data_IF_257780330141
#
_entry.id   IF_257780330141
#
_cell.length_a   1.000
_cell.length_b   1.000
_cell.length_c   1.000
_cell.angle_alpha   90.00
_cell.angle_beta   90.00
_cell.angle_gamma   90.00
#
_symmetry.space_group_name_H-M   'P 1'
#
loop_
_entity.id
_entity.type
_entity.pdbx_description
1 polymer ?
#
# COMPACT_ATOMS: atom_id res chain seq x y z
N UNK A 1 -0.83 -21.71 12.28
CA UNK A 1 -0.54 -22.05 11.12
C UNK A 1 -0.63 -23.18 10.17
N UNK A 2 -1.72 -22.18 8.98
CA UNK A 2 -2.29 -23.13 8.27
C UNK A 2 -1.55 -22.92 6.91
N UNK A 3 -1.37 -24.07 5.86
CA UNK A 3 -0.33 -24.57 5.04
C UNK A 3 -0.68 -23.13 3.48
N UNK A 4 -1.92 -22.53 4.12
CA UNK A 4 -2.14 -21.32 3.13
C UNK A 4 -1.55 -20.15 3.81
N UNK A 5 -1.08 -20.06 5.09
CA UNK A 5 -0.33 -18.74 5.44
C UNK A 5 0.92 -19.00 5.35
N UNK A 6 1.95 -19.86 4.87
CA UNK A 6 3.00 -20.35 4.55
C UNK A 6 3.14 -20.21 2.89
N UNK A 7 2.41 -20.29 2.03
CA UNK A 7 1.63 -20.06 0.87
C UNK A 7 1.73 -18.72 0.23
N UNK A 8 1.52 -18.11 1.31
CA UNK A 8 1.59 -16.43 1.19
C UNK A 8 2.57 -15.60 1.64
N UNK A 9 3.13 -16.34 2.89
CA UNK A 9 4.93 -15.60 3.41
C UNK A 9 5.77 -16.19 2.07
N UNK A 10 5.78 -17.46 1.59
CA UNK A 10 6.33 -17.83 0.57
C UNK A 10 6.44 -16.77 -0.84
N UNK A 11 4.98 -16.17 -1.09
CA UNK A 11 4.83 -15.23 -2.11
C UNK A 11 5.02 -14.26 -2.16
N UNK A 12 4.74 -13.43 -0.12
CA UNK A 12 5.49 -12.26 -0.02
C UNK A 12 7.00 -12.43 -0.43
N UNK A 13 7.99 -13.19 -0.25
CA UNK A 13 8.95 -13.56 -0.12
C UNK A 13 9.70 -13.31 -1.65
N UNK A 14 8.68 -13.97 -2.55
CA UNK A 14 9.08 -14.03 -4.23
C UNK A 14 9.06 -12.75 -4.66
N UNK A 15 8.30 -11.56 -3.92
CA UNK A 15 7.66 -10.41 -4.74
C UNK A 15 6.34 -10.81 -5.39
N UNK A 16 5.64 -11.92 -5.02
CA UNK A 16 4.62 -12.39 -5.98
C UNK A 16 3.14 -11.32 -5.21
N UNK A 17 3.03 -10.49 -5.10
CA UNK A 17 2.19 -9.62 -4.30
C UNK A 17 0.54 -9.34 -4.91
N UNK A 18 1.07 -9.57 -6.20
CA UNK A 18 -0.34 -9.69 -6.98
C UNK A 18 -0.95 -10.73 -7.26
N UNK A 19 -0.15 -12.21 -7.08
CA UNK A 19 -0.74 -13.17 -6.59
C UNK A 19 -1.78 -13.71 -5.27
N UNK A 20 -0.75 -13.02 -3.97
CA UNK A 20 -0.93 -12.92 -2.84
C UNK A 20 -2.51 -11.93 -3.07
N UNK A 21 -2.70 -10.99 -3.43
CA UNK A 21 -3.82 -10.15 -2.85
C UNK A 21 -4.91 -10.42 -4.17
N UNK A 22 -4.72 -11.45 -5.15
CA UNK A 22 -5.93 -12.53 -5.46
C UNK A 22 -6.38 -13.48 -4.86
N UNK A 23 -5.36 -13.96 -4.51
CA UNK A 23 -5.83 -15.50 -3.02
C UNK A 23 -6.55 -14.83 -2.07
N UNK A 24 -6.10 -13.75 -1.74
CA UNK A 24 -7.08 -12.73 -0.55
C UNK A 24 -8.46 -12.02 -0.81
N UNK A 25 -8.51 -11.41 -2.01
CA UNK A 25 -9.67 -11.27 -2.76
C UNK A 25 -10.21 -12.50 -3.05
N UNK A 26 -10.13 -13.76 -3.18
CA UNK A 26 -10.60 -15.14 -3.71
C UNK A 26 -11.40 -15.88 -2.42
N UNK A 27 -10.53 -15.51 -1.05
CA UNK A 27 -10.61 -16.32 -0.45
C UNK A 27 -11.26 -15.35 0.65
N UNK A 28 -12.95 -14.34 0.71
CA UNK A 28 -12.96 -13.44 1.65
C UNK A 28 -13.47 -13.82 3.06
N UNK A 29 -13.00 -15.36 3.22
CA UNK A 29 -13.16 -15.47 4.10
C UNK A 29 -11.62 -15.47 5.53
N UNK A 30 -10.78 -14.86 4.66
CA UNK A 30 -9.40 -15.06 5.26
C UNK A 30 -8.68 -13.95 5.46
N UNK A 31 -9.10 -12.61 4.10
CA UNK A 31 -8.67 -11.63 4.14
C UNK A 31 -8.93 -10.47 4.93
N UNK A 32 -7.91 -10.53 6.00
CA UNK A 32 -8.47 -9.08 6.94
C UNK A 32 -8.15 -7.85 6.61
N UNK A 33 -8.39 -6.60 6.66
CA UNK A 33 -8.82 -5.23 5.86
C UNK A 33 -7.26 -5.01 5.97
N UNK A 34 -6.22 -5.31 7.12
CA UNK A 34 -4.83 -5.14 7.59
C UNK A 34 -3.88 -6.20 6.48
N UNK A 35 -4.19 -7.35 6.21
CA UNK A 35 -3.56 -8.22 5.00
C UNK A 35 -3.93 -7.45 4.01
N UNK A 36 -4.75 -7.28 3.45
CA UNK A 36 -5.10 -6.59 2.08
C UNK A 36 -4.11 -4.93 1.91
N UNK A 37 -4.23 -4.20 2.92
CA UNK A 37 -3.69 -3.33 3.29
C UNK A 37 -1.85 -3.19 3.56
N UNK A 38 -1.83 -4.63 4.02
CA UNK A 38 -0.39 -5.06 3.63
C UNK A 38 0.27 -5.36 2.22
N UNK A 39 -0.48 -5.95 1.64
CA UNK A 39 -0.52 -6.31 0.19
C UNK A 39 -0.34 -5.48 -0.84
N UNK A 40 -1.18 -4.48 -0.67
CA UNK A 40 -0.94 -2.96 -1.62
C UNK A 40 0.12 -2.66 -1.11
N UNK A 41 0.64 -2.14 0.08
CA UNK A 41 1.69 -1.50 0.53
C UNK A 41 3.03 -1.73 -0.14
N UNK A 42 3.37 -3.50 -0.07
CA UNK A 42 4.00 -3.83 -0.61
C UNK A 42 4.39 -3.89 -1.82
N UNK A 43 2.90 -3.93 -2.96
CA UNK A 43 3.04 -3.92 -4.02
C UNK A 43 3.40 -2.94 -4.56
N UNK A 44 3.22 -1.35 -3.85
CA UNK A 44 3.74 -0.13 -3.70
C UNK A 44 5.51 0.03 -3.71
N UNK A 45 5.39 -0.39 -2.85
CA UNK A 45 6.95 -0.34 -2.64
C UNK A 45 7.73 -1.17 -3.84
N UNK A 46 7.45 -2.33 -4.26
CA UNK A 46 8.13 -3.12 -5.59
C UNK A 46 7.71 -1.86 -6.49
N UNK A 47 7.06 -0.94 -7.07
CA UNK A 47 7.21 -0.56 -7.65
C UNK A 47 7.58 1.16 -7.13
N UNK A 48 8.26 1.40 -6.44
CA UNK A 48 8.77 3.04 -5.95
C UNK A 48 10.54 2.66 -5.80
N UNK A 49 11.12 0.98 -5.63
CA UNK A 49 11.99 0.70 -5.82
C UNK A 49 12.86 0.65 -7.29
N UNK A 50 11.54 1.26 -8.14
CA UNK A 50 11.91 0.96 -9.18
C UNK A 50 11.89 2.17 -10.21
N UNK A 51 11.33 3.43 -9.00
CA UNK A 51 11.23 4.72 -9.49
C UNK A 51 9.87 5.04 -10.25
N UNK A 52 9.23 4.00 -10.42
CA UNK A 52 7.67 4.02 -10.75
C UNK A 52 6.63 4.61 -9.62
N UNK A 53 7.27 5.87 -9.05
CA UNK A 53 5.86 6.09 -8.48
C UNK A 53 4.87 6.34 -8.52
N UNK A 54 4.26 6.78 -9.89
CA UNK A 54 3.09 7.07 -9.82
C UNK A 54 2.33 5.95 -9.94
N UNK A 55 2.76 4.64 -10.35
CA UNK A 55 1.98 3.33 -9.87
C UNK A 55 2.02 2.62 -8.13
N UNK A 56 2.92 3.45 -8.12
CA UNK A 56 3.18 2.94 -6.15
C UNK A 56 1.89 3.94 -5.86
N UNK A 57 1.61 5.31 -5.87
CA UNK A 57 0.58 6.23 -5.26
C UNK A 57 -0.55 5.06 -6.21
N UNK A 58 -1.26 4.53 -6.71
CA UNK A 58 -2.30 4.07 -7.38
C UNK A 58 -2.73 2.68 -6.54
N UNK A 59 -1.56 2.10 -5.84
CA UNK A 59 -1.09 1.26 -4.86
C UNK A 59 -1.74 1.41 -3.48
N UNK A 60 -1.22 2.61 -2.97
CA UNK A 60 -0.80 3.38 -1.78
C UNK A 60 -2.42 3.68 -1.50
N UNK A 61 -2.93 4.25 -2.40
CA UNK A 61 -4.50 4.63 -2.05
C UNK A 61 -5.53 3.65 -1.98
N UNK A 62 -4.98 2.41 -2.72
CA UNK A 62 -6.06 1.02 -2.34
C UNK A 62 -5.62 0.75 -0.66
N UNK A 63 -3.92 0.74 -0.48
CA UNK A 63 -4.24 0.82 0.96
C UNK A 63 -4.92 1.49 2.35
N UNK A 64 -4.99 2.97 1.83
CA UNK A 64 -5.66 3.90 2.68
C UNK A 64 -4.59 4.63 3.33
N UNK A 65 -2.99 3.91 2.72
CA UNK A 65 -1.80 4.40 3.59
C UNK A 65 -1.77 5.73 3.64
N UNK A 66 -1.58 7.17 4.00
CA UNK A 66 -1.96 8.23 3.68
C UNK A 66 -0.03 8.70 4.07
N UNK A 67 0.59 7.82 4.66
CA UNK A 67 1.96 8.15 4.79
C UNK A 67 2.97 7.70 3.52
N UNK A 68 2.31 6.64 3.15
CA UNK A 68 3.34 6.46 1.94
C UNK A 68 2.94 7.00 0.77
N UNK A 69 1.49 7.50 1.05
CA UNK A 69 0.89 8.66 -0.30
C UNK A 69 1.33 10.25 -0.07
N UNK A 70 2.10 10.43 0.73
CA UNK A 70 2.79 11.47 1.30
C UNK A 70 4.19 11.35 0.58
N UNK A 71 4.77 10.19 1.13
CA UNK A 71 6.23 10.28 0.30
C UNK A 71 6.40 10.33 -1.10
N UNK A 72 5.53 9.35 -1.60
CA UNK A 72 5.29 9.07 -2.87
C UNK A 72 4.62 10.77 -3.62
N UNK A 73 4.12 11.69 -3.62
CA UNK A 73 3.53 12.68 -3.96
C UNK A 73 5.13 13.66 -3.68
N UNK A 74 5.66 13.39 -2.57
CA UNK A 74 6.94 14.50 -2.06
C UNK A 74 7.94 14.10 -3.41
N UNK A 75 8.17 12.56 -3.91
CA UNK A 75 9.12 12.15 -5.10
C UNK A 75 8.62 12.57 -6.15
N UNK A 76 7.40 12.46 -6.36
CA UNK A 76 6.79 13.41 -7.63
C UNK A 76 6.31 14.55 -7.85
N UNK A 77 6.87 15.44 -6.97
CA UNK A 77 6.78 16.65 -6.81
C UNK A 77 5.37 17.17 -7.12
N UNK A 78 4.37 16.52 -6.74
CA UNK A 78 2.88 16.22 -7.45
C UNK A 78 2.26 16.80 -5.64
N UNK A 79 2.73 18.53 -5.32
CA UNK A 79 2.50 19.13 -4.04
C UNK A 79 1.17 19.35 -3.94
N UNK A 80 0.26 19.85 -5.39
CA UNK A 80 -1.31 20.47 -5.00
C UNK A 80 -1.94 18.93 -4.81
N UNK A 81 -1.46 17.66 -5.01
CA UNK A 81 -1.98 16.74 -3.98
C UNK A 81 -1.91 16.11 -2.86
N UNK A 82 -0.47 16.79 -2.45
CA UNK A 82 -0.10 16.28 -1.17
C UNK A 82 -0.92 17.70 -0.36
N UNK A 83 -1.10 18.99 -0.36
CA UNK A 83 -1.94 19.87 -0.09
C UNK A 83 -3.19 18.99 -0.12
N UNK A 84 -3.87 18.84 -0.83
CA UNK A 84 -5.05 18.10 -1.15
C UNK A 84 -5.45 17.12 -0.50
N UNK A 85 -4.36 16.17 0.17
CA UNK A 85 -3.73 15.00 0.97
C UNK A 85 -3.91 15.48 2.44
N UNK A 86 -3.53 16.71 2.61
CA UNK A 86 -3.42 17.51 4.54
C UNK A 86 -4.33 18.05 4.54
N UNK A 87 -4.96 18.63 3.78
CA UNK A 87 -6.11 19.17 4.08
C UNK A 87 -7.38 18.23 4.26
N UNK A 88 -7.10 16.86 3.63
CA UNK A 88 -8.35 16.41 4.11
C UNK A 88 -7.81 15.19 5.17
N UNK A 89 -6.51 15.54 6.27
CA UNK A 89 -6.13 14.50 7.16
C UNK A 89 -6.59 15.81 8.47
N UNK A 90 -7.32 14.63 9.11
CA UNK A 90 -8.28 15.55 10.74
C UNK A 90 -6.27 16.47 11.45
N UNK A 91 -7.38 17.67 11.32
CA UNK A 91 -6.22 18.66 12.17
C UNK A 91 -4.93 18.10 13.09
N UNK A 92 -5.48 17.09 13.72
CA UNK A 92 -4.67 15.97 14.90
C UNK A 92 -3.35 15.00 14.57
N UNK A 93 -3.51 15.49 13.27
CA UNK A 93 -2.15 14.16 13.31
C UNK A 93 -0.87 14.83 13.29
N UNK A 94 0.06 13.59 13.81
CA UNK A 94 1.22 13.72 14.40
C UNK A 94 2.12 14.46 12.90
N UNK A 95 1.90 14.95 11.92
CA UNK A 95 2.29 15.40 10.78
C UNK A 95 2.01 16.50 10.56
N UNK A 96 0.85 17.40 11.11
CA UNK A 96 0.29 18.76 11.07
C UNK A 96 1.42 19.52 12.03
N UNK A 97 2.26 20.34 12.40
CA UNK A 97 2.99 21.11 13.80
C UNK A 97 1.66 22.41 14.21
#
# INVERSE_FOLDING_TARGET
MDRKDLAIELRVKLGHWFRVLQLLKSDGSLATDVQMAQAWNSIGDYYAERDMWEHALGYYTQASNTELMAKAFFILEKFDSLESLADGLPVNHPLLP
#
